data_IF_479165373168
#
_entry.id   IF_479165373168
#
_cell.length_a   1.000
_cell.length_b   1.000
_cell.length_c   1.000
_cell.angle_alpha   90.00
_cell.angle_beta   90.00
_cell.angle_gamma   90.00
#
_symmetry.space_group_name_H-M   'P 1'
#
loop_
_entity.id
_entity.type
_entity.pdbx_description
1 polymer ?
#
# COMPACT_ATOMS: atom_id res chain seq x y z
N UNK A 1 17.82 4.98 -16.51
CA UNK A 1 17.38 6.36 -15.21
C UNK A 1 18.17 6.19 -14.24
N UNK A 2 18.21 6.59 -12.52
CA UNK A 2 18.25 6.44 -11.13
C UNK A 2 17.53 6.50 -10.68
N UNK A 3 16.37 5.47 -10.84
CA UNK A 3 14.87 5.58 -9.74
C UNK A 3 15.71 4.03 -8.74
N UNK A 4 14.85 4.97 -7.40
CA UNK A 4 15.48 4.48 -6.34
C UNK A 4 13.75 3.81 -5.72
N UNK A 5 14.21 2.90 -4.46
CA UNK A 5 12.87 2.22 -4.07
C UNK A 5 11.66 3.27 -4.00
N UNK A 6 11.95 4.00 -3.33
CA UNK A 6 11.23 5.47 -2.60
C UNK A 6 10.44 5.69 -3.63
N UNK A 7 10.48 5.80 -5.20
CA UNK A 7 10.00 6.33 -6.12
C UNK A 7 8.96 5.07 -6.60
N UNK A 8 9.12 3.81 -6.11
CA UNK A 8 7.69 2.78 -6.65
C UNK A 8 6.54 2.79 -5.41
N UNK A 9 5.62 2.29 -6.03
CA UNK A 9 4.28 2.10 -4.85
C UNK A 9 4.85 1.40 -4.08
N UNK A 10 4.20 1.61 -2.86
CA UNK A 10 3.82 1.21 -1.40
C UNK A 10 4.44 0.05 -1.35
N UNK A 11 3.82 -1.39 -2.37
CA UNK A 11 3.72 -2.91 -1.58
C UNK A 11 4.68 -2.84 -2.70
N UNK A 12 5.15 -2.51 -3.50
CA UNK A 12 6.97 -2.74 -4.18
C UNK A 12 8.04 -2.43 -3.42
N UNK A 13 8.03 -1.31 -3.39
CA UNK A 13 9.17 -0.32 -2.32
C UNK A 13 8.78 -1.56 -0.72
N UNK A 14 8.25 -1.65 -0.34
CA UNK A 14 8.52 -2.30 0.59
C UNK A 14 9.09 -4.40 0.39
N UNK A 15 8.37 -4.54 -0.78
CA UNK A 15 9.18 -5.74 -1.46
C UNK A 15 10.39 -5.82 -1.64
N UNK A 16 11.57 -4.81 -1.86
CA UNK A 16 12.51 -4.38 -2.48
C UNK A 16 12.97 -4.42 -1.27
N UNK A 17 12.83 -3.54 -0.75
CA UNK A 17 13.10 -3.09 1.16
C UNK A 17 13.90 -4.47 1.49
N UNK A 18 12.95 -5.05 1.91
CA UNK A 18 12.82 -6.44 2.26
C UNK A 18 13.46 -7.21 1.48
N UNK A 19 13.67 -7.37 0.35
CA UNK A 19 14.50 -8.33 -0.49
C UNK A 19 16.24 -7.88 0.43
N UNK A 20 16.56 -6.32 -0.24
CA UNK A 20 17.72 -5.61 0.02
C UNK A 20 18.15 -6.17 1.24
N UNK A 21 17.17 -5.89 2.52
CA UNK A 21 17.56 -6.45 4.48
C UNK A 21 17.27 -7.80 3.92
N UNK A 22 17.01 -8.72 3.30
CA UNK A 22 17.28 -10.19 3.44
C UNK A 22 19.15 -10.29 2.79
N UNK A 23 18.91 -9.57 1.59
CA UNK A 23 20.27 -10.08 0.93
C UNK A 23 21.16 -9.46 1.88
N UNK A 24 21.40 -8.67 2.69
CA UNK A 24 22.89 -8.09 3.68
C UNK A 24 22.91 -9.69 4.54
N UNK A 25 22.39 -10.58 4.43
CA UNK A 25 22.75 -11.66 5.46
C UNK A 25 23.60 -12.90 4.21
N UNK A 26 23.74 -12.38 3.27
CA UNK A 26 24.95 -13.35 2.89
C UNK A 26 24.39 -14.76 2.41
N UNK A 27 23.10 -14.83 1.84
CA UNK A 27 23.19 -16.05 1.37
C UNK A 27 22.35 -15.76 -0.13
N UNK A 28 23.85 -15.75 -0.94
CA UNK A 28 23.25 -15.64 -2.20
C UNK A 28 22.38 -15.97 -3.03
N UNK A 29 21.90 -16.48 -3.88
CA UNK A 29 20.62 -16.44 -4.42
C UNK A 29 19.49 -15.99 -4.04
N UNK A 30 19.24 -15.62 -4.74
CA UNK A 30 18.03 -13.97 -5.08
C UNK A 30 16.77 -14.87 -4.89
N UNK A 31 16.30 -16.55 -5.52
CA UNK A 31 15.70 -17.01 -6.24
C UNK A 31 15.03 -18.34 -5.23
N UNK A 32 15.67 -17.95 -3.81
CA UNK A 32 15.19 -19.06 -2.68
C UNK A 32 14.40 -19.07 -1.14
N UNK A 33 14.05 -17.79 -1.47
CA UNK A 33 13.60 -17.45 -0.17
C UNK A 33 11.88 -17.04 -0.15
N UNK A 34 11.47 -18.55 0.76
CA UNK A 34 10.28 -18.44 1.52
C UNK A 34 9.24 -17.19 2.09
N UNK A 35 10.35 -16.39 2.37
CA UNK A 35 9.93 -14.70 2.66
C UNK A 35 8.82 -14.53 1.96
N UNK A 36 8.87 -14.37 1.06
CA UNK A 36 8.16 -13.71 -0.43
C UNK A 36 6.91 -13.91 0.09
N UNK A 37 6.27 -15.11 0.94
CA UNK A 37 4.95 -15.25 0.79
C UNK A 37 4.27 -14.81 1.64
N UNK A 38 5.45 -14.55 3.03
CA UNK A 38 4.78 -13.64 4.15
C UNK A 38 4.14 -12.47 3.73
N UNK A 39 2.88 -12.24 4.13
CA UNK A 39 2.18 -11.13 4.07
C UNK A 39 3.40 -9.81 5.14
N UNK A 40 3.06 -8.51 4.00
CA UNK A 40 3.87 -7.15 4.01
C UNK A 40 2.85 -6.90 5.28
N UNK A 41 3.88 -6.83 6.90
CA UNK A 41 3.21 -6.12 7.87
C UNK A 41 2.92 -4.62 7.76
N UNK A 42 1.80 -3.99 8.01
CA UNK A 42 1.51 -2.99 7.98
C UNK A 42 2.09 -1.90 8.22
N UNK A 43 2.42 -0.82 7.30
CA UNK A 43 3.46 0.54 7.75
C UNK A 43 3.19 0.68 8.85
N UNK A 44 4.03 0.94 10.10
CA UNK A 44 3.81 1.22 11.41
C UNK A 44 5.43 1.89 11.31
N UNK A 45 5.60 3.01 12.51
CA UNK A 45 6.78 3.73 12.67
C UNK A 45 6.72 3.76 13.93
N UNK A 46 7.38 3.32 15.13
CA UNK A 46 7.92 3.40 16.07
C UNK A 46 8.60 4.47 16.64
N UNK A 47 9.19 4.63 17.78
CA UNK A 47 10.09 6.07 18.34
C UNK A 47 11.60 5.47 17.64
N UNK A 48 11.92 4.37 17.87
CA UNK A 48 13.38 3.82 16.98
C UNK A 48 13.60 3.96 15.49
N UNK A 49 12.44 4.32 14.92
CA UNK A 49 12.13 4.06 13.49
C UNK A 49 11.96 5.24 12.67
N UNK A 50 11.56 6.27 13.71
CA UNK A 50 12.02 7.33 13.70
C UNK A 50 12.88 8.11 13.66
N UNK A 51 13.98 7.67 14.74
CA UNK A 51 15.55 7.75 14.72
C UNK A 51 16.39 7.44 13.98
N UNK A 52 15.56 6.06 13.16
CA UNK A 52 16.82 5.67 11.85
C UNK A 52 16.39 6.50 10.89
N UNK A 53 14.91 6.83 10.37
CA UNK A 53 15.13 7.68 9.19
C UNK A 53 15.35 8.96 9.23
N UNK A 54 15.15 9.58 10.38
CA UNK A 54 16.39 10.72 10.61
C UNK A 54 17.02 11.29 9.61
N UNK A 55 16.77 12.15 8.81
CA UNK A 55 17.93 12.31 8.07
C UNK A 55 18.26 11.74 6.83
N UNK A 56 16.83 10.61 6.71
CA UNK A 56 17.14 9.76 5.22
C UNK A 56 16.43 10.50 3.98
N UNK A 57 15.96 11.56 4.67
CA UNK A 57 15.52 12.59 2.99
C UNK A 57 13.91 11.98 3.09
N UNK A 58 13.38 10.56 3.74
CA UNK A 58 12.27 9.91 3.13
C UNK A 58 11.00 10.64 4.26
N UNK A 59 9.71 10.60 3.31
CA UNK A 59 8.59 10.74 3.87
C UNK A 59 7.92 9.76 5.17
N UNK A 60 7.57 10.17 6.16
CA UNK A 60 7.23 8.89 7.36
C UNK A 60 6.24 7.93 6.75
N UNK A 61 5.70 7.94 5.75
CA UNK A 61 4.74 7.07 5.22
C UNK A 61 5.86 6.13 4.77
N UNK A 62 6.58 6.85 3.94
CA UNK A 62 8.02 5.65 3.13
C UNK A 62 8.80 4.93 3.81
N UNK A 63 9.20 5.99 5.41
CA UNK A 63 10.08 4.96 6.17
C UNK A 63 9.27 4.21 6.80
N UNK A 64 7.56 4.30 6.93
CA UNK A 64 6.99 3.50 7.96
C UNK A 64 7.05 1.99 7.04
N UNK A 65 6.62 2.02 5.70
CA UNK A 65 6.69 1.18 4.57
C UNK A 65 7.99 -0.07 5.19
N UNK A 66 9.21 0.99 4.73
CA UNK A 66 10.31 0.25 4.82
C UNK A 66 10.82 -0.07 6.17
N UNK A 67 10.41 0.41 6.82
CA UNK A 67 11.08 -0.01 8.66
C UNK A 67 10.19 -1.34 8.65
N UNK A 68 8.59 -1.49 8.75
CA UNK A 68 8.29 -2.44 8.78
C UNK A 68 8.81 -3.73 8.23
N UNK A 69 9.40 -3.45 6.16
CA UNK A 69 9.59 -4.68 6.23
C UNK A 69 10.96 -5.05 6.16
N UNK A 70 12.09 -3.94 6.65
CA UNK A 70 12.72 -4.30 6.90
C UNK A 70 13.27 -5.09 8.11
N UNK A 71 12.57 -4.76 9.36
CA UNK A 71 12.33 -5.06 10.81
C UNK A 71 12.82 -6.65 10.84
N UNK A 72 12.27 -7.69 9.65
CA UNK A 72 12.12 -9.02 10.26
C UNK A 72 13.36 -9.53 9.94
N UNK A 73 14.30 -8.68 9.34
CA UNK A 73 15.39 -9.29 9.18
C UNK A 73 16.49 -8.29 9.99
N UNK A 74 16.60 -6.84 9.60
CA UNK A 74 17.66 -6.60 10.40
C UNK A 74 17.17 -6.51 12.22
N UNK A 75 15.95 -7.08 12.68
CA UNK A 75 16.24 -7.39 13.99
C UNK A 75 17.22 -8.48 13.91
N UNK A 76 17.66 -9.73 13.06
CA UNK A 76 17.74 -10.88 13.65
C UNK A 76 19.67 -10.39 13.88
N UNK A 77 20.36 -9.56 12.21
CA UNK A 77 21.50 -8.66 12.60
C UNK A 77 21.78 -7.89 13.59
N UNK A 78 21.12 -7.13 14.25
CA UNK A 78 21.37 -6.21 15.26
C UNK A 78 21.40 -7.51 16.48
N UNK A 79 20.74 -8.04 16.48
CA UNK A 79 20.86 -9.02 18.02
C UNK A 79 22.36 -10.05 18.00
N UNK A 80 23.04 -10.01 16.57
CA UNK A 80 23.86 -11.05 16.45
C UNK A 80 25.04 -10.26 17.04
N UNK A 81 25.45 -8.90 17.26
CA UNK A 81 26.73 -8.82 17.71
C UNK A 81 26.30 -8.34 18.92
N UNK A 82 25.73 -7.80 19.38
CA UNK A 82 25.52 -7.90 21.51
C UNK A 82 25.43 -9.57 21.93
N UNK A 83 24.95 -10.40 21.18
CA UNK A 83 24.42 -11.92 21.48
C UNK A 83 25.57 -12.35 21.50
N UNK A 84 27.07 -12.07 20.54
CA UNK A 84 27.98 -12.73 20.48
C UNK A 84 28.84 -12.34 21.46
N UNK A 85 29.07 -10.78 21.38
CA UNK A 85 29.90 -10.33 22.41
C UNK A 85 29.36 -10.49 23.93
N UNK A 86 27.68 -10.27 24.35
CA UNK A 86 27.25 -10.64 25.50
C UNK A 86 28.02 -12.45 26.05
N UNK A 87 27.80 -13.10 24.84
CA UNK A 87 27.76 -14.50 25.63
C UNK A 87 29.27 -15.08 25.73
N UNK A 88 30.29 -14.05 25.14
CA UNK A 88 31.70 -14.31 24.96
C UNK A 88 31.99 -13.75 26.83
N UNK A 89 31.63 -12.31 27.03
CA UNK A 89 31.56 -11.54 28.04
C UNK A 89 30.99 -12.41 29.60
N UNK A 90 30.21 -12.87 29.26
CA UNK A 90 29.74 -13.83 30.57
C UNK A 90 30.43 -14.82 30.58
N UNK A 91 31.09 -15.68 29.50
CA UNK A 91 31.80 -16.59 29.70
C UNK A 91 33.34 -16.44 30.26
N UNK A 92 33.89 -15.25 29.74
CA UNK A 92 35.40 -15.15 31.02
C UNK A 92 34.30 -14.32 31.88
N UNK A 93 33.48 -13.90 32.30
CA UNK A 93 33.21 -13.57 33.36
C UNK A 93 32.47 -14.77 34.51
N UNK A 94 32.44 -15.64 34.23
CA UNK A 94 32.07 -17.00 35.07
C UNK A 94 33.57 -18.08 35.18
N UNK A 95 34.11 -17.70 34.12
CA UNK A 95 35.53 -18.36 34.79
C UNK A 95 36.19 -17.19 34.77
N UNK A 96 35.91 -16.00 35.70
CA UNK A 96 36.98 -15.45 36.81
C UNK A 96 36.32 -15.27 38.16
N UNK A 97 34.95 -15.49 37.71
CA UNK A 97 34.17 -15.99 39.11
C UNK A 97 34.14 -17.31 39.77
N UNK A 98 34.18 -18.36 39.20
CA UNK A 98 34.48 -19.70 39.16
C UNK A 98 36.03 -19.90 39.66
N UNK A 99 37.24 -18.97 39.18
CA UNK A 99 38.81 -18.86 39.61
C UNK A 99 38.86 -18.19 40.91
N UNK A 100 38.74 -16.69 41.10
CA UNK A 100 38.93 -16.18 41.88
C UNK A 100 38.04 -15.69 42.31
N UNK A 101 36.67 -15.72 42.19
CA UNK A 101 35.39 -14.84 43.35
C UNK A 101 35.24 -13.86 42.76
N UNK A 102 36.20 -12.97 41.62
CA UNK A 102 35.91 -11.57 41.35
C UNK A 102 34.65 -11.34 40.21
N UNK A 103 33.46 -10.60 41.32
CA UNK A 103 32.83 -9.77 40.42
C UNK A 103 32.36 -9.27 40.02
N UNK A 104 33.92 -7.85 39.84
CA UNK A 104 33.74 -6.67 39.16
C UNK A 104 33.65 -7.10 37.18
N UNK A 105 34.29 -8.40 36.69
CA UNK A 105 34.46 -8.67 35.15
C UNK A 105 32.40 -8.60 35.25
N UNK A 106 31.93 -8.84 36.02
CA UNK A 106 30.50 -9.28 35.30
C UNK A 106 29.89 -7.87 35.09
N UNK A 107 30.45 -7.16 36.15
CA UNK A 107 29.91 -5.35 35.56
C UNK A 107 30.12 -4.95 34.78
N UNK A 108 31.42 -4.79 34.19
CA UNK A 108 32.42 -4.88 33.10
C UNK A 108 31.02 -5.31 31.59
N UNK A 109 31.08 -6.79 32.15
CA UNK A 109 30.65 -7.84 30.83
C UNK A 109 28.93 -6.89 30.65
N UNK A 110 28.19 -6.78 31.17
CA UNK A 110 27.08 -6.11 31.50
C UNK A 110 27.38 -4.63 30.69
N UNK A 111 27.90 -3.90 31.21
CA UNK A 111 27.80 -2.66 30.79
C UNK A 111 28.57 -2.40 29.02
N UNK A 112 29.78 -3.73 28.84
CA UNK A 112 29.78 -3.67 27.45
C UNK A 112 29.31 -4.47 26.64
N UNK A 113 28.17 -5.35 27.08
CA UNK A 113 26.91 -5.91 26.32
C UNK A 113 25.80 -4.62 26.16
N UNK A 114 25.45 -4.32 27.13
CA UNK A 114 24.57 -2.60 27.09
C UNK A 114 25.35 -1.83 25.79
N UNK A 115 26.36 -1.36 26.23
CA UNK A 115 27.01 -0.48 25.22
C UNK A 115 27.03 -1.23 23.47
N UNK A 116 27.53 -2.26 23.34
CA UNK A 116 27.35 -2.85 22.19
C UNK A 116 26.22 -3.35 21.57
N UNK A 117 25.27 -3.72 22.56
CA UNK A 117 23.82 -3.32 21.82
C UNK A 117 23.04 -2.12 21.77
N UNK A 118 23.61 -1.35 22.47
CA UNK A 118 22.93 0.18 22.11
C UNK A 118 23.63 0.72 20.37
N UNK A 119 24.86 0.28 20.21
CA UNK A 119 25.71 0.54 19.31
C UNK A 119 25.42 -0.33 17.78
N UNK A 120 25.01 -1.92 18.09
CA UNK A 120 24.02 -2.22 17.14
C UNK A 120 22.93 -1.77 16.89
N UNK A 121 22.00 -1.47 17.91
CA UNK A 121 20.70 -1.18 17.33
C UNK A 121 20.43 0.57 17.03
N UNK A 122 21.33 1.36 17.45
CA UNK A 122 21.05 2.87 16.64
C UNK A 122 21.51 3.09 15.31
N UNK A 123 22.81 3.08 15.78
CA UNK A 123 23.65 3.70 14.22
C UNK A 123 23.81 2.47 13.29
N UNK A 124 24.23 1.18 13.84
CA UNK A 124 24.46 0.16 12.57
C UNK A 124 22.50 -0.02 11.72
N UNK A 125 21.74 -0.10 12.79
CA UNK A 125 20.19 -0.54 12.51
C UNK A 125 20.46 0.90 11.26
N UNK A 126 20.58 2.22 11.71
CA UNK A 126 20.68 3.31 10.65
C UNK A 126 21.31 3.70 9.59
N UNK A 127 22.47 2.73 9.79
CA UNK A 127 23.33 2.80 8.51
C UNK A 127 22.68 1.82 7.10
N UNK A 128 22.59 0.36 8.00
CA UNK A 128 21.73 -0.42 6.93
C UNK A 128 21.03 -0.34 6.60
N UNK A 129 19.67 0.59 7.22
CA UNK A 129 18.36 1.02 6.79
C UNK A 129 18.55 2.17 5.80
N UNK A 130 19.80 2.84 5.57
CA UNK A 130 20.20 3.93 4.48
C UNK A 130 20.78 3.49 3.65
N UNK A 131 21.41 2.32 3.57
CA UNK A 131 22.05 1.69 2.45
C UNK A 131 21.15 1.33 0.78
N UNK A 132 19.82 0.36 2.53
CA UNK A 132 18.51 -0.26 1.46
C UNK A 132 18.05 1.06 0.89
N UNK A 133 18.06 2.51 0.71
CA UNK A 133 17.57 3.20 -0.21
C UNK A 133 18.75 4.05 -1.09
N UNK A 134 20.02 3.63 -0.66
CA UNK A 134 21.25 4.91 -1.33
C UNK A 134 20.86 4.28 -2.83
N UNK A 135 21.27 3.13 -2.80
CA UNK A 135 21.51 2.33 -4.40
C UNK A 135 19.76 2.56 -5.28
N UNK A 136 20.51 2.75 -6.69
CA UNK A 136 19.39 2.48 -7.08
C UNK A 136 18.92 1.63 -7.16
N UNK A 137 17.51 1.23 -8.04
CA UNK A 137 16.85 0.70 -8.29
C UNK A 137 17.84 -0.42 -9.34
N UNK A 138 18.24 -1.70 -9.46
CA UNK A 138 18.61 -2.75 -10.27
C UNK A 138 17.42 -3.56 -11.41
N UNK A 139 17.84 -3.65 -12.45
CA UNK A 139 16.98 -4.09 -13.35
C UNK A 139 16.37 -5.52 -13.05
N UNK A 140 17.34 -6.28 -12.44
CA UNK A 140 17.23 -7.57 -11.84
C UNK A 140 15.92 -7.42 -10.84
N UNK A 141 15.73 -6.48 -10.01
CA UNK A 141 15.11 -6.37 -9.17
C UNK A 141 13.70 -6.17 -9.48
N UNK A 142 13.42 -5.61 -10.60
CA UNK A 142 12.00 -5.12 -10.74
C UNK A 142 11.89 -6.50 -11.96
N UNK A 143 12.68 -6.90 -12.68
CA UNK A 143 12.71 -8.39 -13.19
C UNK A 143 11.46 -9.27 -12.38
N UNK A 144 11.93 -9.54 -11.41
CA UNK A 144 11.77 -10.48 -10.08
C UNK A 144 10.49 -9.81 -9.50
N UNK A 145 9.99 -8.78 -9.56
CA UNK A 145 8.86 -7.95 -8.75
C UNK A 145 8.24 -8.57 -10.23
N UNK A 146 8.24 -8.89 -11.53
CA UNK A 146 6.95 -8.82 -12.85
C UNK A 146 6.93 -10.10 -12.24
N UNK A 147 8.11 -11.38 -12.66
CA UNK A 147 7.81 -12.94 -12.58
C UNK A 147 6.95 -13.14 -11.15
N UNK A 148 7.52 -12.37 -9.83
CA UNK A 148 6.35 -12.73 -8.48
C UNK A 148 4.94 -12.33 -8.37
N UNK A 149 4.75 -11.49 -9.47
CA UNK A 149 3.23 -10.61 -9.10
C UNK A 149 1.94 -11.78 -10.00
N UNK A 150 2.07 -13.08 -9.61
CA UNK A 150 0.95 -13.91 -10.26
C UNK A 150 -0.43 -13.32 -10.11
N UNK A 151 -0.71 -12.60 -9.44
CA UNK A 151 -2.02 -12.28 -9.51
C UNK A 151 -2.12 -10.83 -8.98
N UNK A 152 -1.26 -9.96 -10.15
CA UNK A 152 -1.30 -8.80 -10.35
C UNK A 152 -2.24 -8.17 -10.82
N UNK A 153 -2.77 -7.36 -11.25
CA UNK A 153 -4.00 -6.68 -12.09
C UNK A 153 -3.06 -6.48 -13.51
N UNK A 154 -3.43 -5.98 -14.55
CA UNK A 154 -2.86 -5.48 -15.53
C UNK A 154 -2.24 -4.35 -15.51
N UNK A 155 -3.03 -3.63 -14.95
CA UNK A 155 -2.50 -1.70 -13.93
C UNK A 155 -1.17 -2.09 -13.71
N UNK A 156 -1.29 -3.26 -12.77
CA UNK A 156 0.06 -3.32 -12.01
C UNK A 156 1.32 -3.58 -12.60
N UNK A 157 0.78 -4.18 -13.69
CA UNK A 157 2.27 -4.88 -14.78
C UNK A 157 2.32 -4.03 -15.60
N UNK A 158 1.95 -3.33 -15.81
CA UNK A 158 1.89 -2.20 -17.22
C UNK A 158 2.69 -1.00 -16.32
N UNK A 159 2.09 -0.62 -15.21
CA UNK A 159 3.24 0.19 -14.37
C UNK A 159 4.52 -0.31 -14.25
N UNK A 160 4.89 -1.81 -13.30
CA UNK A 160 6.16 -1.97 -13.61
C UNK A 160 7.24 -2.19 -15.06
N UNK A 161 6.33 -2.52 -16.33
CA UNK A 161 7.39 -2.48 -17.01
C UNK A 161 7.45 -0.98 -17.49
N UNK A 162 6.51 -0.29 -17.04
CA UNK A 162 7.33 1.33 -17.30
C UNK A 162 8.41 1.79 -16.18
N UNK A 163 8.42 1.50 -15.30
CA UNK A 163 9.70 1.26 -14.14
C UNK A 163 10.95 0.85 -14.88
N UNK A 164 10.69 -0.53 -15.30
CA UNK A 164 11.50 -1.32 -15.85
C UNK A 164 12.57 -0.18 -17.36
N UNK A 165 11.33 0.02 -17.90
CA UNK A 165 11.84 0.71 -19.16
C UNK A 165 12.71 1.89 -18.76
N UNK A 166 12.18 2.54 -17.46
CA UNK A 166 13.03 4.12 -17.46
C UNK A 166 13.90 3.76 -16.59
N UNK A 167 14.51 2.25 -15.66
CA UNK A 167 15.69 1.75 -15.01
C UNK A 167 16.54 1.50 -16.38
N UNK A 168 16.18 0.91 -17.52
CA UNK A 168 17.08 0.57 -18.30
C UNK A 168 17.91 1.90 -19.32
N UNK A 169 16.89 3.04 -19.14
CA UNK A 169 17.62 4.21 -19.80
C UNK A 169 18.64 4.13 -19.25
N UNK A 170 19.48 4.26 -19.86
CA UNK A 170 20.86 4.69 -19.50
C UNK A 170 21.78 5.71 -19.97
N UNK A 171 21.59 6.24 -20.88
CA UNK A 171 21.37 7.31 -21.60
C UNK A 171 21.84 8.45 -20.66
N UNK A 172 22.72 9.20 -20.78
CA UNK A 172 23.11 10.50 -20.22
C UNK A 172 22.16 11.41 -20.79
N UNK A 173 20.71 11.04 -19.45
CA UNK A 173 19.68 12.01 -19.72
C UNK A 173 20.31 13.40 -19.45
N UNK A 174 19.25 14.33 -19.49
CA UNK A 174 19.30 16.10 -18.54
C UNK A 174 18.64 15.57 -17.46
N UNK A 175 19.75 15.81 -16.12
CA UNK A 175 19.04 15.67 -14.89
C UNK A 175 17.55 16.05 -14.22
N UNK A 176 17.22 17.41 -15.18
CA UNK A 176 16.16 18.29 -15.05
C UNK A 176 14.39 16.79 -15.65
N UNK A 177 15.07 16.30 -16.89
CA UNK A 177 13.71 15.52 -17.37
C UNK A 177 14.28 14.13 -17.01
N UNK A 178 15.00 13.43 -16.05
CA UNK A 178 15.03 12.74 -15.32
C UNK A 178 14.01 12.93 -14.09
N UNK A 179 14.54 14.07 -13.69
CA UNK A 179 14.02 14.39 -11.67
C UNK A 179 12.10 14.59 -12.22
N UNK A 180 11.82 14.52 -13.45
CA UNK A 180 9.89 14.52 -14.00
C UNK A 180 9.64 13.68 -14.77
N UNK A 181 10.57 12.94 -15.09
CA UNK A 181 10.32 11.06 -15.47
C UNK A 181 9.84 10.60 -13.93
N UNK A 182 10.87 10.63 -12.98
CA UNK A 182 10.85 10.20 -11.65
C UNK A 182 9.66 10.59 -11.07
N UNK A 183 9.57 11.94 -10.96
CA UNK A 183 7.98 12.76 -10.43
C UNK A 183 7.06 12.08 -11.42
N UNK A 184 7.22 11.81 -12.50
CA UNK A 184 5.82 11.45 -13.29
C UNK A 184 5.30 9.79 -12.88
N UNK A 185 6.24 9.23 -12.53
CA UNK A 185 6.40 7.18 -12.24
C UNK A 185 5.88 7.41 -10.61
N UNK A 186 6.11 8.23 -9.58
CA UNK A 186 5.63 8.21 -8.52
C UNK A 186 4.42 8.47 -7.98
N UNK A 187 3.53 9.76 -8.83
CA UNK A 187 2.81 10.31 -9.47
C UNK A 187 1.54 8.70 -9.27
N UNK A 188 2.20 7.95 -10.84
CA UNK A 188 1.18 7.27 -11.02
C UNK A 188 1.07 6.27 -9.87
N UNK A 189 1.94 5.76 -9.51
CA UNK A 189 2.19 4.83 -8.68
C UNK A 189 1.31 5.56 -7.24
N UNK A 190 1.35 6.27 -6.93
CA UNK A 190 -0.05 7.11 -6.00
C UNK A 190 -1.13 6.98 -6.59
N UNK A 191 -1.35 7.28 -7.64
CA UNK A 191 -2.96 7.45 -8.13
C UNK A 191 -2.98 5.70 -8.19
N UNK A 192 -2.75 4.82 -8.76
CA UNK A 192 -2.57 3.23 -8.57
C UNK A 192 -3.12 3.05 -7.10
N UNK A 193 -2.51 3.09 -6.22
CA UNK A 193 -2.47 2.50 -4.73
C UNK A 193 -4.12 3.69 -3.89
N UNK A 194 -4.47 4.50 -4.46
CA UNK A 194 -5.66 4.95 -4.21
C UNK A 194 -6.94 4.86 -4.54
N UNK A 195 -6.41 3.90 -6.31
CA UNK A 195 -7.78 3.45 -6.57
C UNK A 195 -8.56 2.29 -6.35
N UNK A 196 -9.54 2.22 -5.45
CA UNK A 196 -10.43 1.11 -4.88
C UNK A 196 -10.20 -0.01 -6.16
N UNK A 197 -10.10 -1.25 -5.32
CA UNK A 197 -10.65 -2.57 -5.45
C UNK A 197 -11.91 -2.47 -6.43
N UNK A 198 -12.26 -2.53 -7.17
CA UNK A 198 -13.44 -2.89 -7.77
C UNK A 198 -14.13 -4.18 -7.96
N UNK A 199 -14.27 -4.95 -7.12
CA UNK A 199 -15.16 -6.14 -7.52
C UNK A 199 -16.40 -6.28 -7.26
N UNK A 200 -17.34 -5.95 -7.89
CA UNK A 200 -18.85 -5.83 -7.78
C UNK A 200 -19.37 -6.75 -8.94
N UNK A 201 -20.39 -7.16 -8.51
CA UNK A 201 -21.28 -8.17 -9.26
C UNK A 201 -22.68 -7.12 -10.01
N UNK A 202 -22.74 -6.59 -11.20
CA UNK A 202 -23.95 -5.57 -11.68
C UNK A 202 -25.07 -5.90 -11.18
N UNK A 203 -25.65 -5.13 -10.03
CA UNK A 203 -26.87 -5.36 -10.03
C UNK A 203 -28.00 -5.09 -10.82
N UNK A 204 -29.11 -5.59 -11.28
CA UNK A 204 -30.12 -5.39 -12.16
C UNK A 204 -30.99 -4.24 -11.57
N UNK A 205 -30.92 -3.29 -11.26
CA UNK A 205 -31.71 -2.06 -10.88
C UNK A 205 -32.91 -2.06 -11.80
N UNK A 206 -33.09 -2.39 -13.13
CA UNK A 206 -34.11 -2.33 -14.00
C UNK A 206 -35.16 -3.35 -13.30
N UNK A 207 -35.06 -4.66 -12.98
CA UNK A 207 -35.72 -5.63 -12.22
C UNK A 207 -36.06 -4.84 -10.81
N UNK A 208 -35.38 -4.83 -10.31
CA UNK A 208 -35.38 -3.75 -8.94
C UNK A 208 -37.25 -3.19 -8.70
N UNK A 209 -37.08 -1.73 -10.07
CA UNK A 209 -37.91 -0.91 -10.23
C UNK A 209 -38.90 -1.71 -10.78
N UNK A 210 -39.14 -2.36 -11.61
CA UNK A 210 -40.07 -3.56 -11.79
C UNK A 210 -41.06 -3.96 -10.95
N UNK A 211 -39.92 -4.68 -10.02
CA UNK A 211 -40.34 -5.14 -8.73
C UNK A 211 -41.33 -4.75 -7.62
N UNK A 212 -40.66 -3.18 -7.60
CA UNK A 212 -41.01 -2.23 -6.94
C UNK A 212 -42.66 -1.49 -7.16
N UNK A 213 -42.39 -1.54 -8.71
CA UNK A 213 -43.75 -1.25 -9.25
C UNK A 213 -45.08 -2.21 -9.21
N UNK A 214 -44.73 -3.35 -9.06
CA UNK A 214 -45.54 -4.72 -9.18
C UNK A 214 -46.02 -4.67 -7.65
N UNK A 215 -45.72 -4.39 -6.26
CA UNK A 215 -45.74 -4.13 -5.04
C UNK A 215 -46.25 -3.08 -4.69
N UNK A 216 -46.31 -1.83 -5.54
CA UNK A 216 -47.08 -0.86 -5.60
C UNK A 216 -48.71 -0.59 -5.98
N UNK A 217 -48.56 -1.41 -7.28
CA UNK A 217 -49.50 -2.02 -7.84
C UNK A 217 -50.61 -2.76 -6.61
N UNK A 218 -49.93 -3.52 -6.36
CA UNK A 218 -50.67 -4.73 -5.47
C UNK A 218 -51.13 -3.88 -4.04
N UNK A 219 -50.70 -2.74 -3.59
CA UNK A 219 -50.83 -2.21 -2.25
C UNK A 219 -52.12 -1.42 -2.12
N UNK A 220 -52.16 -1.24 -3.65
CA UNK A 220 -53.47 -0.07 -4.07
C UNK A 220 -55.00 -1.21 -3.99
N UNK A 221 -54.66 -2.21 -4.57
CA UNK A 221 -55.42 -2.82 -4.80
C UNK A 221 -56.19 -3.88 -3.45
N UNK A 222 -54.79 -4.06 -2.36
CA UNK A 222 -54.98 -4.71 -1.33
C UNK A 222 -56.70 -4.14 -0.29
N UNK A 223 -57.06 -4.97 0.00
CA UNK A 223 -58.11 -4.56 1.23
C UNK A 223 -58.15 -4.14 2.29
N UNK A 224 -56.92 -4.81 2.97
CA UNK A 224 -56.01 -5.09 4.36
C UNK A 224 -55.22 -3.71 4.10
N UNK A 225 -55.85 -3.40 4.98
CA UNK A 225 -54.54 -1.57 4.82
C UNK A 225 -53.15 -2.10 5.52
N UNK A 226 -53.24 -3.14 6.67
CA UNK A 226 -51.59 -3.97 6.66
C UNK A 226 -50.85 -3.86 6.10
N UNK A 227 -51.62 -4.86 5.46
CA UNK A 227 -50.85 -5.64 4.26
C UNK A 227 -50.62 -4.30 3.04
N UNK A 228 -51.28 -3.50 2.54
CA UNK A 228 -51.08 -2.47 1.60
C UNK A 228 -49.90 -1.89 2.14
N UNK A 229 -49.68 -1.16 3.56
CA UNK A 229 -48.83 -0.41 4.08
C UNK A 229 -47.35 -0.93 3.59
N UNK A 230 -47.59 -3.18 4.13
CA UNK A 230 -46.35 -3.39 4.23
C UNK A 230 -45.52 -3.16 2.71
N UNK A 231 -46.52 -3.47 1.63
CA UNK A 231 -46.42 -3.44 0.21
C UNK A 231 -45.46 -2.19 0.09
N UNK A 232 -46.26 -1.20 0.19
CA UNK A 232 -45.92 0.11 0.01
C UNK A 232 -44.28 0.28 1.28
N UNK A 233 -44.18 0.02 2.01
CA UNK A 233 -42.42 -0.11 2.79
C UNK A 233 -41.63 -0.82 2.09
N UNK A 234 -42.54 -2.14 1.48
CA UNK A 234 -41.62 -2.99 0.78
C UNK A 234 -40.81 -2.42 -0.68
N UNK A 235 -41.91 -1.77 -1.45
CA UNK A 235 -41.57 -1.12 -2.64
C UNK A 235 -40.39 0.02 -2.68
N UNK A 236 -40.96 0.98 -1.95
CA UNK A 236 -40.05 2.06 -1.38
C UNK A 236 -38.29 1.40 -1.31
N UNK A 237 -38.44 0.14 -0.43
CA UNK A 237 -37.51 0.01 0.20
C UNK A 237 -36.34 -0.75 -1.25
N UNK A 238 -37.23 -1.13 -2.00
CA UNK A 238 -36.77 -1.90 -3.20
C UNK A 238 -36.31 -0.67 -3.89
N UNK A 239 -36.68 0.47 -4.25
CA UNK A 239 -36.74 1.82 -5.13
C UNK A 239 -35.58 2.35 -4.38
N UNK A 240 -35.21 2.24 -3.20
CA UNK A 240 -33.76 3.31 -2.54
C UNK A 240 -33.00 2.22 -3.05
N UNK A 241 -32.93 0.74 -2.70
CA UNK A 241 -32.14 -0.21 -3.02
C UNK A 241 -31.46 -0.02 -4.25
N UNK A 242 -32.04 0.45 -5.51
CA UNK A 242 -31.98 0.44 -6.58
C UNK A 242 -31.06 1.86 -7.00
N UNK A 243 -31.71 2.74 -6.36
CA UNK A 243 -30.65 4.17 -6.71
C UNK A 243 -29.54 3.81 -5.67
N UNK A 244 -29.27 3.21 -4.98
CA UNK A 244 -28.17 3.10 -4.12
C UNK A 244 -27.36 2.26 -4.95
N UNK A 245 -27.64 1.06 -5.44
CA UNK A 245 -26.96 0.44 -6.49
C UNK A 245 -26.23 1.43 -8.18
N UNK A 246 -27.58 2.00 -8.42
CA UNK A 246 -27.05 2.82 -9.57
C UNK A 246 -25.92 4.27 -9.53
N UNK A 247 -26.24 4.78 -7.64
CA UNK A 247 -25.06 5.40 -7.63
C UNK A 247 -23.65 4.85 -7.31
N UNK A 248 -23.58 3.31 -6.83
CA UNK A 248 -22.68 2.45 -6.56
C UNK A 248 -22.03 2.61 -8.15
N UNK A 249 -22.83 1.89 -8.75
CA UNK A 249 -22.36 1.13 -10.22
C UNK A 249 -21.86 2.41 -10.83
N UNK A 250 -22.34 4.00 -11.19
CA UNK A 250 -21.22 5.06 -11.43
C UNK A 250 -20.01 5.36 -10.60
N UNK A 251 -20.06 4.99 -9.79
CA UNK A 251 -18.56 5.30 -8.86
C UNK A 251 -17.60 3.83 -9.81
N UNK A 252 -18.31 2.65 -9.62
CA UNK A 252 -17.76 1.73 -10.54
C UNK A 252 -17.39 1.97 -12.06
N UNK A 253 -18.15 2.32 -13.10
CA UNK A 253 -17.90 3.29 -14.22
C UNK A 253 -16.83 4.14 -13.85
N UNK A 254 -16.80 5.40 -13.08
CA UNK A 254 -15.70 5.87 -12.91
C UNK A 254 -14.47 5.79 -12.48
N UNK A 255 -14.18 4.96 -12.06
CA UNK A 255 -12.79 4.18 -11.52
C UNK A 255 -12.22 3.27 -12.42
N UNK A 256 -13.12 2.00 -13.27
CA UNK A 256 -13.13 1.64 -14.60
C UNK A 256 -12.30 2.66 -15.55
N UNK A 257 -13.03 3.81 -15.90
CA UNK A 257 -12.36 4.86 -17.29
C UNK A 257 -11.18 5.33 -16.22
N UNK A 258 -10.95 6.04 -15.10
CA UNK A 258 -9.66 6.03 -14.53
C UNK A 258 -8.17 5.02 -14.51
N UNK A 259 -8.97 3.92 -14.49
CA UNK A 259 -8.19 2.83 -14.28
C UNK A 259 -7.46 2.78 -15.86
N UNK A 260 -8.74 2.88 -16.92
CA UNK A 260 -7.98 2.69 -18.54
C UNK A 260 -7.55 3.77 -18.79
N UNK A 261 -7.66 5.06 -18.44
CA UNK A 261 -6.98 6.39 -18.32
C UNK A 261 -5.67 6.17 -17.74
N UNK A 262 -5.35 5.57 -16.88
CA UNK A 262 -3.80 5.45 -15.55
C UNK A 262 -3.11 4.80 -16.84
N UNK A 263 -3.92 3.59 -17.11
CA UNK A 263 -2.87 2.47 -18.26
C UNK A 263 -3.02 3.63 -19.81
N UNK A 264 -3.37 4.22 -19.80
CA UNK A 264 -3.40 5.01 -21.38
C UNK A 264 -1.31 6.01 -21.09
N UNK A 265 -2.38 6.22 -19.81
CA UNK A 265 -0.72 7.76 -19.63
C UNK A 265 0.43 6.53 -19.25
N UNK A 266 0.39 5.62 -18.63
CA UNK A 266 1.51 4.59 -18.57
C UNK A 266 2.34 3.93 -20.45
N UNK A 267 1.07 3.34 -21.18
CA UNK A 267 1.52 3.83 -22.31
C UNK A 267 2.36 4.51 -23.35
N UNK A 268 1.56 6.06 -22.72
CA UNK A 268 2.68 7.28 -23.45
C UNK A 268 3.68 7.42 -22.87
N UNK A 269 3.92 7.18 -21.76
CA UNK A 269 5.44 7.86 -21.26
C UNK A 269 6.44 6.25 -21.24
N UNK A 270 5.73 5.50 -21.23
CA UNK A 270 6.68 4.28 -21.99
C UNK A 270 7.34 4.52 -23.39
N UNK A 271 6.04 4.96 -24.45
CA UNK A 271 6.92 5.51 -25.48
C UNK A 271 8.02 7.16 -25.72
N UNK A 272 7.10 7.77 -24.51
CA UNK A 272 8.34 8.83 -24.26
C UNK A 272 9.48 8.66 -23.60
N UNK A 273 9.63 7.72 -22.81
CA UNK A 273 11.03 7.46 -22.77
C UNK A 273 11.83 6.44 -23.95
N UNK A 274 10.74 5.80 -24.56
CA UNK A 274 11.49 4.77 -25.52
C UNK A 274 12.25 5.58 -26.60
N UNK A 275 11.40 6.88 -26.83
CA UNK A 275 12.24 7.83 -27.90
C UNK A 275 13.22 8.81 -27.10
N UNK A 276 13.51 8.94 -26.06
CA UNK A 276 14.40 9.22 -25.24
C UNK A 276 15.57 8.26 -25.58
N UNK A 277 15.20 7.51 -25.45
CA UNK A 277 16.36 6.18 -25.59
C UNK A 277 17.50 6.08 -27.02
N UNK A 278 16.73 6.43 -28.52
CA UNK A 278 17.13 5.99 -29.44
C UNK A 278 18.11 7.43 -29.84
N UNK A 279 18.46 8.33 -29.01
CA UNK A 279 19.53 9.29 -28.97
C UNK A 279 18.87 9.97 -30.49
N UNK A 280 17.66 10.35 -31.10
CA UNK A 280 17.39 10.84 -32.07
C UNK A 280 17.02 12.49 -31.23
N UNK A 281 17.84 12.88 -29.95
CA UNK A 281 18.21 13.79 -29.41
C UNK A 281 18.57 15.21 -30.35
N UNK A 282 17.90 15.98 -31.73
CA UNK A 282 18.06 17.54 -31.77
C UNK A 282 17.79 17.66 -30.26
N UNK A 283 18.49 19.00 -29.82
CA UNK A 283 18.37 19.70 -29.23
C UNK A 283 17.44 20.45 -28.03
N UNK A 284 15.82 19.51 -28.57
CA UNK A 284 14.47 20.29 -28.73
C UNK A 284 13.99 19.76 -27.47
N UNK A 285 13.68 21.29 -26.67
CA UNK A 285 12.60 21.78 -25.94
C UNK A 285 11.15 21.44 -25.91
N UNK A 286 10.82 21.24 -26.88
CA UNK A 286 9.32 20.35 -26.89
C UNK A 286 9.33 18.44 -26.51
N UNK A 287 10.58 17.60 -26.38
CA UNK A 287 10.73 16.36 -25.85
C UNK A 287 10.46 16.73 -24.34
N UNK A 288 11.23 17.82 -23.59
CA UNK A 288 11.09 18.24 -22.14
C UNK A 288 9.61 18.48 -22.13
N UNK A 289 8.87 19.65 -23.16
CA UNK A 289 7.53 19.99 -22.54
C UNK A 289 6.21 19.24 -23.01
N UNK A 290 6.71 18.26 -23.59
CA UNK A 290 5.81 16.81 -23.51
C UNK A 290 5.77 15.76 -22.21
N UNK A 291 7.30 16.22 -22.04
CA UNK A 291 7.15 15.09 -20.57
C UNK A 291 6.80 15.70 -19.97
N UNK A 292 6.86 17.20 -19.23
CA UNK A 292 6.56 18.10 -18.29
C UNK A 292 4.90 18.14 -18.57
N UNK A 293 3.98 18.30 -19.27
CA UNK A 293 2.82 18.06 -19.84
C UNK A 293 2.61 16.49 -19.09
N UNK A 294 3.01 15.44 -19.71
CA UNK A 294 2.74 14.04 -19.30
C UNK A 294 2.76 14.12 -17.30
N UNK A 295 3.65 14.49 -17.00
CA UNK A 295 3.73 14.88 -15.55
C UNK A 295 3.38 15.65 -14.97
N UNK A 296 2.30 16.42 -15.23
CA UNK A 296 1.14 17.41 -14.66
C UNK A 296 0.03 16.40 -15.43
N UNK A 297 -0.15 15.90 -16.19
CA UNK A 297 -1.21 15.19 -16.72
C UNK A 297 -1.67 13.67 -15.65
N UNK A 298 -0.23 13.23 -15.12
CA UNK A 298 -0.14 11.96 -14.17
C UNK A 298 -0.57 12.38 -12.34
N UNK A 299 -0.29 13.82 -12.23
CA UNK A 299 -0.06 14.84 -11.63
C UNK A 299 -1.92 15.07 -10.85
N UNK A 300 -2.32 15.42 -11.86
CA UNK A 300 -4.08 15.76 -12.60
C UNK A 300 -4.73 14.12 -11.66
N UNK A 301 -4.53 13.23 -12.63
CA UNK A 301 -5.13 11.88 -12.41
C UNK A 301 -5.01 11.72 -10.67
N UNK A 302 -3.65 11.60 -10.61
CA UNK A 302 -3.49 11.19 -8.96
C UNK A 302 -4.17 12.10 -7.57
N UNK A 303 -4.65 13.40 -7.89
CA UNK A 303 -5.53 14.28 -7.84
C UNK A 303 -7.01 14.21 -7.85
N UNK A 304 -7.28 13.29 -9.17
CA UNK A 304 -8.61 12.56 -9.08
C UNK A 304 -8.83 11.63 -8.67
N UNK A 305 -8.07 10.40 -8.59
CA UNK A 305 -7.80 9.39 -8.17
C UNK A 305 -8.09 9.49 -6.72
N UNK A 306 -7.56 10.16 -5.89
CA UNK A 306 -7.69 10.57 -4.42
C UNK A 306 -9.52 11.34 -4.06
N UNK A 307 -9.74 12.12 -5.55
CA UNK A 307 -11.35 12.86 -4.97
C UNK A 307 -12.10 11.71 -5.10
N UNK A 308 -11.78 10.74 -6.37
CA UNK A 308 -12.58 9.07 -6.57
C UNK A 308 -12.94 8.46 -5.01
N UNK A 309 -11.83 8.34 -4.62
CA UNK A 309 -11.24 7.27 -3.67
C UNK A 309 -11.93 8.09 -2.32
N UNK A 310 -12.24 9.18 -2.02
CA UNK A 310 -12.34 10.10 -0.54
C UNK A 310 -13.82 9.83 -0.54
N UNK A 311 -14.63 10.65 -2.28
CA UNK A 311 -16.03 10.44 -2.55
C UNK A 311 -16.76 9.11 -2.26
N UNK A 312 -16.02 7.68 -2.60
CA UNK A 312 -16.65 6.14 -2.05
C UNK A 312 -16.51 6.17 -0.74
N UNK A 313 -15.19 6.75 -0.02
CA UNK A 313 -15.04 6.43 1.76
C UNK A 313 -16.15 7.12 2.17
N UNK A 314 -17.01 8.51 1.97
CA UNK A 314 -18.17 9.34 2.30
C UNK A 314 -19.18 8.84 2.32
N UNK A 315 -19.69 7.57 0.55
CA UNK A 315 -20.56 6.75 0.26
C UNK A 315 -20.37 5.52 1.24
N UNK A 316 -19.25 4.95 1.71
CA UNK A 316 -19.47 4.12 2.54
C UNK A 316 -19.66 4.03 3.93
N UNK A 317 -19.40 5.44 4.39
CA UNK A 317 -19.58 6.02 5.54
C UNK A 317 -21.19 6.38 6.30
N UNK A 318 -21.61 6.75 5.18
CA UNK A 318 -22.94 7.57 5.46
C UNK A 318 -24.07 6.23 5.05
N UNK A 319 -23.48 5.05 4.72
CA UNK A 319 -24.83 4.36 4.68
C UNK A 319 -23.94 3.26 6.01
N UNK A 320 -23.06 3.33 6.73
CA UNK A 320 -23.14 2.49 8.22
C UNK A 320 -23.90 3.01 8.88
N UNK A 321 -23.84 4.17 9.08
CA UNK A 321 -24.56 5.30 10.00
C UNK A 321 -25.70 5.39 10.37
N UNK A 322 -26.88 5.18 9.23
CA UNK A 322 -28.24 5.31 8.97
C UNK A 322 -29.07 4.22 9.34
N UNK A 323 -27.98 2.92 9.12
CA UNK A 323 -28.74 1.66 9.19
C UNK A 323 -28.90 1.08 10.90
N UNK A 324 -27.57 1.70 11.85
CA UNK A 324 -27.46 0.86 12.54
C UNK A 324 -28.67 1.63 13.52
N UNK A 325 -29.34 2.73 13.43
CA UNK A 325 -30.40 3.28 14.19
C UNK A 325 -31.97 2.38 14.10
N UNK A 326 -32.16 1.84 12.98
CA UNK A 326 -33.52 1.17 12.63
C UNK A 326 -33.28 -0.19 13.56
N UNK A 327 -31.84 -0.67 13.74
CA UNK A 327 -31.76 -1.86 14.17
C UNK A 327 -32.08 -2.43 15.90
N UNK A 328 -32.31 -1.54 16.89
CA UNK A 328 -32.27 -1.51 18.36
C UNK A 328 -33.45 -1.34 18.99
N UNK A 329 -34.73 -0.91 17.96
CA UNK A 329 -35.81 -0.94 18.76
C UNK A 329 -36.33 -2.77 18.69
N UNK A 330 -35.81 -3.48 20.03
CA UNK A 330 -35.86 -4.61 20.34
C UNK A 330 -37.43 -4.37 20.46
N UNK A 331 -38.87 -4.52 20.38
CA UNK A 331 -39.62 -4.90 20.73
C UNK A 331 -40.01 -5.83 21.96
N UNK A 332 -40.14 -4.74 23.32
CA UNK A 332 -40.37 -5.11 24.90
C UNK A 332 -41.36 -6.20 24.09
N UNK A 333 -41.43 -7.04 24.42
CA UNK A 333 -42.47 -8.51 24.04
C UNK A 333 -43.68 -7.86 25.48
N UNK A 334 -45.00 -7.14 25.53
CA UNK A 334 -45.75 -6.60 25.94
C UNK A 334 -46.53 -7.45 26.67
N UNK A 335 -45.74 -7.93 28.06
CA UNK A 335 -46.54 -9.02 28.73
C UNK A 335 -48.01 -8.81 29.41
N UNK A 336 -48.77 -9.49 28.37
CA UNK A 336 -50.91 -9.19 28.52
C UNK A 336 -50.41 -10.42 29.88
N UNK A 337 -51.09 -9.37 31.29
CA UNK A 337 -51.50 -10.77 32.13
C UNK A 337 -52.82 -11.06 31.95
N UNK A 338 -53.01 -12.67 31.72
CA UNK A 338 -54.59 -12.47 31.93
C UNK A 338 -54.84 -13.06 33.43
N UNK A 339 -55.95 -12.23 33.40
CA UNK A 339 -56.72 -12.35 34.79
C UNK A 339 -57.58 -13.31 34.78
N UNK A 340 -57.53 -14.56 35.92
CA UNK A 340 -57.83 -15.26 36.32
C UNK A 340 -59.47 -15.25 36.83
N UNK A 341 -60.77 -15.70 36.56
CA UNK A 341 -61.43 -15.91 37.09
C UNK A 341 -61.86 -17.43 37.93
#
# INVERSE_FOLDING_TARGET
MKLFPQHLRDRQHATVIRRRTYGLRGKGDYAGTNVESMPLPPPKMGKLGRIWAKGSGLTEKQAATGLSAASMSTLGTVWVAPTTVGGLAMLISAISLAKHGNIEPLAISAALTAAVSYLSAVPWAKMAFRWCYKEPLAEGEIEQLLENEKTATELELSYLRLVRDAVRQTAETNPETEAEVQAAIASLGEAIDRLPVVDVTPVNTAALRQEAEVLQADALINPDRVIGESLERRADALVRRADANDRSGLAVRRTAALRAEIEAQIAALREGIATLGTGYGTSDSATSENLQHLSESARRLAAEAVSAASARAELDGGVGDKWSVVGDQKSEPERVSVGAR
#
